data_IF_076623152276
#
_entry.id   IF_076623152276
#
_cell.length_a   1.000
_cell.length_b   1.000
_cell.length_c   1.000
_cell.angle_alpha   90.00
_cell.angle_beta   90.00
_cell.angle_gamma   90.00
#
_symmetry.space_group_name_H-M   'P 1'
#
loop_
_entity.id
_entity.type
_entity.pdbx_description
1 polymer ?
#
# COMPACT_ATOMS: atom_id res chain seq x y z
N UNK A 1 9.90 -35.98 19.37
CA UNK A 1 8.92 -34.84 18.67
C UNK A 1 9.03 -34.77 17.29
N UNK A 2 8.14 -35.26 16.16
CA UNK A 2 8.43 -35.16 14.76
C UNK A 2 9.65 -33.87 13.84
N UNK A 3 10.14 -34.22 13.29
CA UNK A 3 10.77 -32.80 12.44
C UNK A 3 9.92 -31.86 11.78
N UNK A 4 8.91 -32.31 11.13
CA UNK A 4 7.96 -31.84 10.31
C UNK A 4 7.18 -31.27 11.62
N UNK A 5 6.24 -31.90 12.81
CA UNK A 5 5.91 -31.26 13.50
C UNK A 5 6.35 -29.71 13.90
N UNK A 6 7.80 -29.88 14.57
CA UNK A 6 8.30 -28.66 14.89
C UNK A 6 8.94 -27.69 14.04
N UNK A 7 9.12 -28.11 12.66
CA UNK A 7 8.58 -27.17 11.34
C UNK A 7 7.66 -26.47 10.90
N UNK A 8 6.30 -27.11 11.54
CA UNK A 8 4.74 -26.68 11.37
C UNK A 8 4.44 -25.84 12.06
N UNK A 9 5.31 -25.65 13.38
CA UNK A 9 4.61 -24.92 14.21
C UNK A 9 5.89 -23.46 14.48
N UNK A 10 7.18 -24.26 14.26
CA UNK A 10 7.94 -22.74 13.95
C UNK A 10 7.83 -21.91 12.79
N UNK A 11 6.93 -22.86 11.63
CA UNK A 11 6.73 -21.47 10.75
C UNK A 11 5.73 -20.68 11.05
N UNK A 12 5.20 -20.70 12.26
CA UNK A 12 4.15 -20.02 12.81
C UNK A 12 4.52 -18.36 13.05
N UNK A 13 6.02 -18.23 13.48
CA UNK A 13 6.20 -17.19 14.15
C UNK A 13 7.37 -16.71 12.31
N UNK A 14 6.80 -15.67 11.93
CA UNK A 14 7.15 -14.80 10.78
C UNK A 14 8.64 -13.98 11.35
N UNK A 15 9.11 -14.02 10.19
CA UNK A 15 11.06 -13.56 10.25
C UNK A 15 11.05 -12.55 9.19
N UNK A 16 12.05 -11.84 9.18
CA UNK A 16 12.25 -10.82 8.39
C UNK A 16 13.81 -11.99 7.87
N UNK A 17 14.15 -11.79 6.10
CA UNK A 17 14.90 -12.43 5.45
C UNK A 17 16.24 -11.59 4.79
N UNK A 18 17.21 -12.27 5.55
CA UNK A 18 17.88 -11.13 5.54
C UNK A 18 19.57 -12.32 4.47
N UNK A 19 20.27 -11.46 3.65
CA UNK A 19 21.36 -11.87 3.08
C UNK A 19 22.73 -11.40 3.54
N UNK A 20 23.35 -12.50 4.14
CA UNK A 20 24.97 -12.33 4.40
C UNK A 20 25.85 -12.40 3.41
N UNK A 21 26.92 -11.44 3.49
CA UNK A 21 27.47 -11.19 2.22
C UNK A 21 29.03 -10.87 3.03
N UNK A 22 30.21 -11.32 2.65
CA UNK A 22 31.51 -11.12 2.01
C UNK A 22 31.82 -11.35 1.03
N UNK A 23 33.34 -10.59 0.98
CA UNK A 23 34.23 -11.44 -0.27
C UNK A 23 34.94 -12.69 0.24
N UNK A 24 35.43 -13.63 -0.84
CA UNK A 24 35.86 -14.91 -0.55
C UNK A 24 37.40 -14.58 -1.32
N UNK A 25 38.20 -15.71 -0.76
CA UNK A 25 39.37 -14.73 -0.99
C UNK A 25 39.94 -14.55 -2.21
N UNK A 26 39.19 -14.91 -3.35
CA UNK A 26 39.78 -14.61 -4.64
C UNK A 26 38.97 -12.97 -4.82
N UNK A 27 38.08 -12.45 -4.24
CA UNK A 27 37.69 -10.99 -4.42
C UNK A 27 35.88 -10.95 -4.60
N UNK A 28 35.53 -12.21 -4.80
CA UNK A 28 33.86 -12.76 -5.73
C UNK A 28 33.03 -12.47 -4.43
N UNK A 29 31.73 -11.86 -4.74
CA UNK A 29 30.65 -11.61 -3.67
C UNK A 29 30.66 -12.71 -2.93
N UNK A 30 30.47 -13.22 -1.93
CA UNK A 30 29.10 -14.49 -1.63
C UNK A 30 28.62 -14.23 -0.28
N UNK A 31 27.42 -14.90 -0.08
CA UNK A 31 26.14 -14.79 0.48
C UNK A 31 25.36 -16.13 0.50
N UNK A 32 24.85 -16.23 1.72
CA UNK A 32 23.53 -17.01 2.19
C UNK A 32 22.56 -16.27 2.82
N UNK A 33 21.29 -16.98 1.96
CA UNK A 33 19.80 -16.06 2.79
C UNK A 33 19.60 -17.23 4.13
N UNK A 34 19.35 -16.06 4.97
CA UNK A 34 18.91 -16.27 6.31
C UNK A 34 17.91 -15.90 6.88
N UNK A 35 16.80 -16.34 7.70
CA UNK A 35 15.67 -16.43 8.42
C UNK A 35 15.73 -16.42 9.90
N UNK A 36 17.02 -16.27 10.45
CA UNK A 36 17.40 -16.42 11.77
C UNK A 36 17.52 -15.24 12.40
N UNK A 37 17.73 -14.06 11.58
CA UNK A 37 18.98 -12.87 11.89
C UNK A 37 18.17 -12.52 13.04
N UNK A 38 18.33 -11.41 14.25
CA UNK A 38 18.54 -10.48 15.30
C UNK A 38 19.19 -9.87 15.80
N UNK A 39 18.52 -9.09 16.46
CA UNK A 39 19.37 -8.23 17.44
C UNK A 39 19.64 -8.60 19.03
N UNK A 40 21.00 -8.56 19.74
CA UNK A 40 21.31 -9.00 20.64
C UNK A 40 21.54 -7.96 21.47
N UNK A 41 22.31 -6.95 21.96
CA UNK A 41 22.80 -5.89 22.52
C UNK A 41 22.88 -4.88 21.84
N UNK A 42 22.65 -3.58 22.47
CA UNK A 42 22.44 -2.64 22.28
C UNK A 42 24.07 -2.35 22.61
N UNK A 43 24.84 -2.36 23.46
CA UNK A 43 25.84 -1.84 23.97
C UNK A 43 26.76 -2.90 25.33
N UNK A 44 27.72 -3.45 24.12
CA UNK A 44 27.99 -2.87 23.10
C UNK A 44 26.71 -3.52 21.81
N UNK A 45 26.98 -2.69 20.75
CA UNK A 45 25.83 -2.93 19.79
C UNK A 45 26.32 -4.56 19.06
N UNK A 46 25.50 -5.77 19.40
CA UNK A 46 25.58 -6.64 18.76
C UNK A 46 24.49 -7.34 17.65
N UNK A 47 24.92 -8.15 16.83
CA UNK A 47 23.32 -9.28 16.17
C UNK A 47 24.03 -10.27 16.32
N UNK A 48 22.94 -11.41 15.93
CA UNK A 48 23.14 -12.62 15.56
C UNK A 48 22.44 -13.28 14.15
N UNK A 49 23.20 -14.42 13.49
CA UNK A 49 22.26 -15.22 12.97
C UNK A 49 22.85 -17.06 13.00
N UNK A 50 21.65 -17.87 12.73
CA UNK A 50 22.16 -19.23 13.15
C UNK A 50 22.04 -19.71 11.84
N UNK A 51 23.25 -20.27 11.10
CA UNK A 51 23.37 -20.91 9.89
C UNK A 51 23.87 -22.74 10.43
N UNK A 52 23.00 -23.44 9.32
CA UNK A 52 23.33 -24.74 9.63
C UNK A 52 24.57 -25.01 9.35
N UNK A 53 25.38 -25.96 10.16
CA UNK A 53 26.90 -26.39 10.06
C UNK A 53 27.39 -26.59 8.72
N UNK A 54 26.17 -28.03 8.08
CA UNK A 54 26.69 -28.14 6.71
C UNK A 54 26.51 -27.16 5.60
N UNK A 55 26.22 -26.05 6.07
CA UNK A 55 25.95 -25.28 4.52
C UNK A 55 27.48 -24.95 3.72
N UNK A 56 27.07 -24.96 2.81
CA UNK A 56 28.61 -24.91 1.73
C UNK A 56 28.61 -23.36 1.62
N UNK A 57 27.59 -22.49 1.91
CA UNK A 57 27.81 -20.94 1.92
C UNK A 57 28.25 -20.28 3.21
N UNK A 58 27.70 -21.49 4.03
CA UNK A 58 27.85 -21.21 5.53
C UNK A 58 29.64 -21.10 5.71
N UNK A 59 30.19 -22.13 5.56
CA UNK A 59 31.53 -22.24 5.02
C UNK A 59 32.52 -21.85 4.48
N UNK A 60 32.07 -20.93 3.47
CA UNK A 60 32.29 -19.80 2.76
C UNK A 60 32.59 -18.60 3.29
N UNK A 61 31.73 -18.38 3.72
CA UNK A 61 31.75 -16.91 4.61
C UNK A 61 32.81 -17.17 5.80
N UNK A 62 32.42 -18.25 6.64
CA UNK A 62 33.37 -18.66 7.42
C UNK A 62 34.86 -18.29 7.23
N UNK A 63 35.36 -19.05 6.29
CA UNK A 63 36.72 -18.98 5.19
C UNK A 63 36.91 -17.61 4.92
N UNK A 64 36.27 -16.92 4.73
CA UNK A 64 36.35 -15.52 4.16
C UNK A 64 36.55 -14.54 5.26
N UNK A 65 36.78 -14.66 6.51
CA UNK A 65 37.50 -14.05 7.53
C UNK A 65 36.45 -13.73 8.75
N UNK A 66 36.85 -12.42 9.07
CA UNK A 66 35.75 -12.28 10.39
C UNK A 66 34.74 -10.96 9.70
N UNK A 67 34.79 -10.55 8.46
CA UNK A 67 34.13 -9.16 8.36
C UNK A 67 32.81 -9.86 7.47
N UNK A 68 31.96 -9.33 7.95
CA UNK A 68 29.92 -9.74 7.00
C UNK A 68 29.62 -8.78 7.14
N UNK A 69 28.60 -8.52 5.61
CA UNK A 69 27.92 -7.50 6.04
C UNK A 69 26.12 -7.97 5.77
N UNK A 70 25.21 -7.95 6.95
CA UNK A 70 23.68 -8.51 6.94
C UNK A 70 23.31 -7.46 6.24
N UNK A 71 22.34 -7.98 4.69
CA UNK A 71 21.87 -7.47 4.07
C UNK A 71 19.83 -7.48 4.25
N UNK A 72 19.24 -6.56 4.88
CA UNK A 72 17.78 -6.65 4.84
C UNK A 72 17.16 -6.69 3.65
N UNK A 73 16.51 -7.80 3.27
CA UNK A 73 16.05 -7.76 1.79
C UNK A 73 14.35 -7.01 1.86
N UNK A 74 14.50 -6.04 1.00
CA UNK A 74 12.88 -5.75 0.77
C UNK A 74 11.81 -6.53 0.09
N UNK A 75 10.94 -6.26 -0.03
CA UNK A 75 9.78 -7.17 -0.30
C UNK A 75 9.70 -7.56 -1.73
N UNK A 76 10.44 -6.08 -2.76
CA UNK A 76 10.74 -6.66 -4.23
C UNK A 76 12.01 -7.90 -4.71
N UNK A 77 12.70 -8.12 -3.38
CA UNK A 77 14.17 -9.14 -3.49
C UNK A 77 13.37 -10.19 -3.24
N UNK A 78 12.33 -10.98 -3.66
CA UNK A 78 11.93 -12.53 -3.93
C UNK A 78 12.95 -12.91 -4.25
N UNK A 79 13.24 -12.57 -5.62
CA UNK A 79 13.82 -12.97 -6.72
C UNK A 79 15.62 -13.58 -6.23
N UNK A 80 16.32 -12.32 -5.61
CA UNK A 80 17.41 -12.28 -5.03
C UNK A 80 17.55 -13.31 -4.23
N UNK A 81 16.70 -13.30 -2.86
CA UNK A 81 16.53 -14.19 -1.77
C UNK A 81 16.47 -15.75 -2.52
N UNK A 82 15.68 -16.01 -3.52
CA UNK A 82 15.44 -17.45 -3.80
C UNK A 82 17.28 -17.75 -4.82
N UNK A 83 17.97 -16.64 -5.21
CA UNK A 83 18.88 -17.18 -5.91
C UNK A 83 20.06 -17.22 -5.39
N UNK A 84 20.14 -16.84 -4.07
CA UNK A 84 21.32 -16.59 -3.23
C UNK A 84 21.10 -18.40 -2.24
N UNK A 85 19.62 -18.42 -2.04
CA UNK A 85 19.28 -19.74 -1.31
C UNK A 85 19.87 -20.91 -1.71
N UNK A 86 20.10 -20.87 -3.62
CA UNK A 86 20.27 -22.06 -4.37
C UNK A 86 21.85 -22.33 -4.13
N UNK A 87 21.93 -24.03 -3.94
CA UNK A 87 23.86 -23.67 -4.65
C UNK A 87 24.18 -24.04 -5.95
N UNK A 88 24.44 -23.01 -6.19
CA UNK A 88 25.40 -22.57 -7.38
C UNK A 88 26.81 -21.60 -7.16
N UNK A 89 27.34 -21.66 -8.22
CA UNK A 89 29.16 -20.74 -7.89
C UNK A 89 28.19 -19.79 -8.90
N UNK A 90 28.94 -18.51 -8.18
CA UNK A 90 28.73 -16.85 -9.00
C UNK A 90 26.74 -16.62 -8.87
N UNK A 91 26.48 -16.37 -7.53
CA UNK A 91 25.27 -16.43 -7.04
C UNK A 91 25.11 -14.45 -7.32
N UNK A 92 26.07 -14.05 -7.32
CA UNK A 92 25.85 -12.88 -7.21
C UNK A 92 25.81 -12.13 -8.82
N UNK A 93 25.91 -12.71 -9.73
CA UNK A 93 26.20 -12.65 -11.07
C UNK A 93 24.72 -12.27 -12.00
N UNK A 94 24.41 -10.91 -11.83
CA UNK A 94 23.28 -10.57 -12.26
C UNK A 94 22.57 -9.58 -11.10
N UNK A 95 23.38 -9.52 -9.77
CA UNK A 95 23.03 -8.90 -8.41
C UNK A 95 23.90 -7.27 -8.71
N UNK A 96 23.19 -6.29 -8.72
CA UNK A 96 23.14 -5.04 -8.31
C UNK A 96 23.99 -4.89 -7.12
N UNK A 97 25.33 -4.46 -6.60
CA UNK A 97 26.01 -4.55 -5.13
C UNK A 97 26.65 -2.95 -5.05
N UNK A 98 26.95 -2.79 -4.30
CA UNK A 98 27.90 -1.47 -3.98
C UNK A 98 28.87 -2.04 -2.56
N UNK A 99 29.94 -1.12 -2.11
CA UNK A 99 30.71 -1.79 -1.21
C UNK A 99 30.13 -0.58 0.12
N UNK A 100 30.40 -1.42 1.20
CA UNK A 100 29.67 -0.64 2.26
C UNK A 100 30.75 0.52 3.14
N UNK A 101 30.96 0.93 4.00
CA UNK A 101 32.11 1.83 4.58
C UNK A 101 32.35 0.48 5.16
N UNK A 102 32.49 -0.29 5.58
CA UNK A 102 33.40 -1.59 5.63
C UNK A 102 33.78 -2.71 5.21
N UNK A 103 33.82 -1.81 3.25
CA UNK A 103 34.10 -2.34 2.88
C UNK A 103 33.56 -3.98 1.82
N UNK A 104 32.60 -4.06 2.63
CA UNK A 104 31.53 -4.98 2.53
C UNK A 104 30.64 -5.47 1.51
N UNK A 105 29.64 -6.13 0.82
CA UNK A 105 28.79 -6.71 -0.44
C UNK A 105 27.61 -5.75 0.24
N UNK A 106 27.10 -4.96 -0.20
CA UNK A 106 25.95 -4.44 0.04
C UNK A 106 24.57 -4.26 -1.12
N UNK A 107 23.60 -5.29 -0.96
CA UNK A 107 22.91 -5.34 -2.33
C UNK A 107 21.76 -3.94 -2.78
N UNK A 108 22.05 -3.92 -3.64
CA UNK A 108 21.12 -2.30 -3.98
C UNK A 108 19.74 -2.71 -3.82
N UNK A 109 18.81 -1.88 -3.32
CA UNK A 109 17.48 -1.73 -3.09
C UNK A 109 17.12 -2.18 -1.85
N UNK A 110 18.04 -3.08 -1.07
CA UNK A 110 18.19 -3.66 0.08
C UNK A 110 17.31 -2.68 0.98
N UNK A 111 16.82 -2.68 2.16
CA UNK A 111 15.71 -2.24 3.66
C UNK A 111 17.14 -1.52 4.22
N UNK A 112 17.73 -2.03 4.72
CA UNK A 112 19.35 -1.46 5.07
C UNK A 112 20.36 -2.78 5.29
N UNK A 113 21.37 -2.37 5.67
CA UNK A 113 22.60 -2.59 5.92
C UNK A 113 23.45 -2.85 7.03
N UNK A 114 24.03 -3.77 8.01
CA UNK A 114 24.54 -3.74 8.71
C UNK A 114 25.95 -4.59 8.98
N UNK A 115 27.05 -3.91 8.46
CA UNK A 115 28.77 -4.36 8.42
C UNK A 115 29.13 -4.38 9.87
N UNK A 116 29.43 -5.96 10.46
CA UNK A 116 30.01 -6.65 11.06
C UNK A 116 31.20 -6.62 11.09
N UNK A 117 31.98 -7.55 12.77
CA UNK A 117 32.76 -7.89 12.83
C UNK A 117 31.95 -9.47 13.71
N UNK A 118 32.88 -10.89 13.26
CA UNK A 118 32.44 -12.07 14.09
C UNK A 118 32.91 -11.77 15.28
N UNK A 119 32.05 -11.63 16.57
CA UNK A 119 32.68 -11.88 17.92
C UNK A 119 32.88 -12.76 18.24
N UNK A 120 32.01 -13.73 18.26
CA UNK A 120 31.60 -14.95 18.60
C UNK A 120 31.50 -16.24 17.87
N UNK A 121 31.50 -17.61 18.21
CA UNK A 121 30.64 -18.10 17.04
C UNK A 121 30.39 -19.64 18.38
N UNK A 122 28.94 -20.13 18.43
CA UNK A 122 29.01 -21.01 19.61
C UNK A 122 28.57 -22.11 18.74
N UNK A 123 28.29 -23.50 19.10
CA UNK A 123 27.78 -25.01 18.53
C UNK A 123 26.32 -24.79 19.26
N UNK A 124 25.19 -24.84 18.33
CA UNK A 124 24.35 -25.19 19.19
C UNK A 124 23.11 -25.99 18.07
N UNK A 125 23.75 -27.46 18.32
CA UNK A 125 22.90 -28.64 17.71
C UNK A 125 23.82 -28.89 16.26
N UNK A 126 22.75 -28.97 15.30
CA UNK A 126 22.96 -29.05 14.05
C UNK A 126 23.24 -27.48 12.91
N UNK A 127 23.33 -26.29 13.96
CA UNK A 127 23.47 -24.90 13.94
C UNK A 127 24.33 -24.19 14.54
N UNK A 128 24.79 -23.63 13.94
CA UNK A 128 26.45 -22.13 14.57
C UNK A 128 25.15 -20.86 15.19
N UNK A 129 25.56 -20.51 16.61
CA UNK A 129 25.30 -19.03 16.20
C UNK A 129 26.48 -17.88 16.39
N UNK A 130 26.36 -17.55 15.44
CA UNK A 130 26.99 -16.40 14.84
C UNK A 130 26.73 -15.28 15.40
N UNK A 131 27.60 -14.89 16.60
CA UNK A 131 27.53 -13.21 17.47
C UNK A 131 28.27 -12.43 16.10
N UNK A 132 27.72 -11.47 15.90
CA UNK A 132 28.77 -10.24 15.16
C UNK A 132 28.24 -8.55 15.88
N UNK A 133 29.66 -8.17 16.07
CA UNK A 133 29.25 -6.39 16.47
C UNK A 133 29.43 -5.72 15.10
N UNK A 134 28.44 -4.51 15.49
CA UNK A 134 27.84 -4.12 14.56
C UNK A 134 29.10 -2.50 14.62
N UNK A 135 29.92 -2.24 13.49
CA UNK A 135 30.34 -1.50 13.08
C UNK A 135 30.15 -0.08 12.27
N UNK A 136 28.90 -0.42 11.52
CA UNK A 136 28.40 0.50 10.74
C UNK A 136 27.19 -0.03 10.41
N UNK A 137 25.93 0.67 10.17
CA UNK A 137 24.37 0.24 9.52
C UNK A 137 24.16 1.85 9.44
N UNK A 138 22.77 1.43 7.79
CA UNK A 138 22.50 2.62 7.51
C UNK A 138 20.98 1.87 7.05
N UNK A 139 19.77 2.73 6.56
CA UNK A 139 18.77 2.71 5.97
C UNK A 139 19.27 2.67 4.60
N UNK A 140 19.06 1.64 3.84
CA UNK A 140 19.52 1.61 2.00
C UNK A 140 18.24 2.17 1.36
N UNK A 141 17.10 2.33 1.58
CA UNK A 141 15.54 2.15 0.82
C UNK A 141 14.37 1.81 1.69
N UNK A 142 13.63 3.05 1.79
CA UNK A 142 12.50 3.02 2.28
C UNK A 142 10.89 2.00 1.83
N UNK A 143 11.32 0.96 1.51
CA UNK A 143 10.87 -0.45 1.17
C UNK A 143 10.32 -0.92 2.16
N UNK A 144 9.40 -1.31 2.19
CA UNK A 144 8.83 -2.34 3.03
C UNK A 144 9.64 -3.90 2.45
N UNK A 145 10.39 -4.66 3.85
CA UNK A 145 10.79 -5.95 4.05
C UNK A 145 10.15 -7.08 3.71
N UNK A 146 10.82 -8.19 3.38
CA UNK A 146 10.63 -9.44 2.70
C UNK A 146 10.34 -10.44 3.86
N UNK A 147 9.12 -10.59 4.43
CA UNK A 147 8.73 -11.77 5.35
C UNK A 147 8.67 -13.17 4.98
N UNK A 148 9.02 -13.95 5.84
CA UNK A 148 8.59 -15.40 5.35
C UNK A 148 8.03 -16.15 6.97
N UNK A 149 6.76 -16.59 6.02
CA UNK A 149 6.04 -16.94 7.31
C UNK A 149 5.27 -18.29 6.23
N UNK A 150 5.27 -19.43 7.20
CA UNK A 150 4.31 -20.65 6.51
C UNK A 150 5.11 -21.12 5.59
N UNK A 151 5.83 -21.05 4.88
CA UNK A 151 6.74 -21.44 3.88
C UNK A 151 6.79 -20.74 2.58
N UNK A 152 5.87 -19.82 2.82
CA UNK A 152 5.69 -18.14 1.69
C UNK A 152 6.63 -17.08 2.24
N UNK A 153 6.61 -16.34 0.86
CA UNK A 153 7.30 -15.27 1.07
C UNK A 153 5.71 -13.74 1.17
N UNK A 154 6.55 -13.00 1.80
CA UNK A 154 5.31 -11.86 1.50
C UNK A 154 6.04 -10.64 2.10
N UNK A 155 5.25 -9.42 2.54
CA UNK A 155 5.82 -7.95 3.00
C UNK A 155 5.05 -7.83 4.52
N UNK A 156 5.57 -6.91 5.23
CA UNK A 156 4.59 -6.27 6.63
C UNK A 156 3.44 -5.12 5.88
N UNK A 157 2.58 -5.00 6.45
CA UNK A 157 1.92 -4.02 6.42
C UNK A 157 1.38 -3.67 7.85
N UNK A 158 1.81 -2.33 8.15
CA UNK A 158 1.24 -1.65 9.32
C UNK A 158 -0.25 -1.94 9.45
N UNK A 159 -0.66 -2.38 10.41
CA UNK A 159 -1.95 -2.10 10.85
C UNK A 159 -2.72 -0.63 11.58
N UNK A 160 -1.36 0.25 11.42
CA UNK A 160 -1.93 1.74 12.71
C UNK A 160 -1.39 2.62 11.83
N UNK A 161 -2.10 3.84 12.16
CA UNK A 161 -1.97 4.90 11.39
C UNK A 161 -0.95 5.82 11.60
N UNK A 162 -0.17 5.24 12.74
CA UNK A 162 0.75 6.46 13.15
C UNK A 162 2.12 5.62 13.34
N UNK A 163 2.18 4.49 12.53
CA UNK A 163 3.21 3.94 12.56
C UNK A 163 3.91 3.95 10.96
N UNK A 164 3.33 4.57 10.01
CA UNK A 164 3.89 3.76 8.61
C UNK A 164 3.31 4.36 7.21
N UNK A 165 2.69 6.17 7.59
CA UNK A 165 2.60 6.66 6.16
C UNK A 165 3.27 8.41 6.86
N UNK A 166 4.05 8.37 6.53
CA UNK A 166 4.35 10.18 6.72
C UNK A 166 3.63 10.70 5.79
N UNK A 167 2.96 10.16 4.44
CA UNK A 167 1.76 10.92 3.52
C UNK A 167 0.39 10.87 3.89
N UNK A 168 0.06 10.51 5.24
CA UNK A 168 -1.30 10.89 5.96
C UNK A 168 -1.33 12.37 6.61
N UNK A 169 -0.44 11.90 7.16
CA UNK A 169 0.37 13.83 7.95
C UNK A 169 -0.03 14.39 7.08
N UNK A 170 1.16 14.45 5.88
CA UNK A 170 0.82 15.57 5.03
C UNK A 170 -0.60 15.74 4.50
N UNK A 171 -1.38 15.03 3.84
CA UNK A 171 -2.52 14.98 3.38
C UNK A 171 -3.51 15.82 3.86
N UNK A 172 -3.44 15.13 5.57
CA UNK A 172 -4.46 16.26 6.61
C UNK A 172 -4.04 16.93 6.78
N UNK A 173 -2.50 17.41 6.69
CA UNK A 173 -2.24 19.38 6.55
C UNK A 173 -2.79 19.89 5.12
N UNK A 174 -2.49 19.18 4.13
CA UNK A 174 -3.28 19.58 2.63
C UNK A 174 -5.02 19.76 2.88
N UNK A 175 -5.30 18.72 3.40
CA UNK A 175 -6.82 19.06 3.80
C UNK A 175 -7.36 19.93 4.58
N UNK A 176 -6.79 20.71 6.05
CA UNK A 176 -6.97 21.82 6.45
C UNK A 176 -7.06 22.93 5.76
N UNK A 177 -5.74 23.28 5.07
CA UNK A 177 -5.68 23.91 3.93
C UNK A 177 -6.56 24.20 3.36
N UNK A 178 -7.91 23.58 2.80
CA UNK A 178 -8.76 23.34 1.81
C UNK A 178 -9.75 23.16 2.58
N UNK A 179 -10.25 23.01 3.83
CA UNK A 179 -11.59 23.31 5.10
C UNK A 179 -12.35 24.31 4.54
N UNK A 180 -12.28 25.77 4.16
CA UNK A 180 -12.98 26.70 3.16
C UNK A 180 -13.53 26.24 2.84
N UNK A 181 -12.82 26.00 1.51
CA UNK A 181 -13.60 25.57 -0.15
C UNK A 181 -14.76 24.31 0.20
N UNK A 182 -14.79 23.30 0.98
CA UNK A 182 -15.09 21.82 1.17
C UNK A 182 -16.49 22.60 2.18
N UNK A 183 -16.58 23.78 3.22
CA UNK A 183 -16.97 24.35 3.89
C UNK A 183 -18.37 25.44 3.10
N UNK A 184 -17.48 26.17 2.45
CA UNK A 184 -18.32 26.92 0.75
C UNK A 184 -18.91 26.27 -0.16
N UNK A 185 -18.51 24.47 -0.20
CA UNK A 185 -19.69 23.89 -1.14
C UNK A 185 -20.41 23.23 -0.87
N UNK A 186 -20.40 22.87 0.81
CA UNK A 186 -21.30 22.37 1.60
C UNK A 186 -22.52 23.36 1.91
N UNK A 187 -21.84 24.56 2.35
CA UNK A 187 -22.76 25.57 2.48
C UNK A 187 -24.18 26.12 1.18
N UNK A 188 -23.24 25.91 0.17
CA UNK A 188 -24.23 26.71 -1.01
C UNK A 188 -25.17 25.34 -1.20
N UNK A 189 -24.71 23.75 -1.00
CA UNK A 189 -25.73 22.97 -1.63
C UNK A 189 -26.84 22.33 -0.18
N UNK A 190 -26.30 23.14 0.91
CA UNK A 190 -26.86 22.07 2.12
C UNK A 190 -26.65 20.86 1.93
N UNK A 191 -25.36 20.41 2.02
CA UNK A 191 -24.82 18.87 2.06
C UNK A 191 -23.82 18.79 2.24
N UNK A 192 -23.09 17.61 2.43
CA UNK A 192 -21.96 17.26 2.91
C UNK A 192 -20.89 17.25 1.71
N UNK A 193 -19.74 17.50 2.55
CA UNK A 193 -18.70 17.68 1.96
C UNK A 193 -17.45 16.18 2.55
N UNK A 194 -16.94 15.67 1.67
CA UNK A 194 -15.76 14.65 2.23
C UNK A 194 -14.64 14.98 1.33
N UNK A 195 -13.52 14.65 2.39
CA UNK A 195 -12.11 14.05 1.51
C UNK A 195 -11.75 12.66 1.77
N UNK A 196 -11.62 12.17 0.71
CA UNK A 196 -10.96 11.24 1.08
C UNK A 196 -9.87 10.51 0.23
N UNK A 197 -8.68 10.16 0.53
CA UNK A 197 -7.56 9.45 0.36
C UNK A 197 -7.22 8.57 -0.07
N UNK A 198 -6.68 8.06 -0.72
CA UNK A 198 -5.98 6.81 -1.41
C UNK A 198 -4.98 6.56 -0.45
N UNK A 199 -4.62 5.69 0.44
CA UNK A 199 -3.37 5.12 1.09
C UNK A 199 -3.52 3.68 0.98
N UNK A 200 -2.33 2.88 0.21
CA UNK A 200 -2.15 1.91 -0.04
C UNK A 200 -3.01 1.88 -1.13
N UNK A 201 -3.90 0.54 -0.54
CA UNK A 201 -5.02 -0.60 -1.25
C UNK A 201 -6.51 0.22 -0.82
N UNK A 202 -6.79 0.93 0.06
CA UNK A 202 -7.84 1.38 0.77
C UNK A 202 -8.16 3.19 0.50
N UNK A 203 -9.33 3.07 0.55
CA UNK A 203 -9.73 4.93 0.67
C UNK A 203 -10.37 5.00 1.88
N UNK A 204 -9.38 6.16 2.53
CA UNK A 204 -9.50 6.86 4.05
C UNK A 204 -10.13 7.69 3.64
N UNK A 205 -11.33 7.99 4.43
CA UNK A 205 -12.52 9.09 4.73
C UNK A 205 -11.50 10.04 6.12
N UNK A 206 -11.21 11.43 5.36
CA UNK A 206 -10.52 12.04 6.18
C UNK A 206 -10.45 13.45 6.74
N UNK A 207 -11.53 13.84 6.34
CA UNK A 207 -12.30 14.92 6.54
C UNK A 207 -14.02 14.65 6.11
N UNK A 208 -15.02 15.57 6.88
CA UNK A 208 -15.96 15.81 6.32
C UNK A 208 -16.45 16.97 7.04
N UNK A 209 -17.21 17.31 6.15
CA UNK A 209 -18.03 19.21 6.61
C UNK A 209 -19.45 18.57 6.25
N UNK A 210 -20.42 20.23 6.75
CA UNK A 210 -21.14 19.72 6.81
C UNK A 210 -22.52 18.04 7.35
N UNK A 211 -23.52 18.15 6.67
CA UNK A 211 -24.36 17.16 7.08
C UNK A 211 -24.73 16.30 6.02
N UNK A 212 -24.98 15.02 5.72
CA UNK A 212 -25.70 14.13 4.75
C UNK A 212 -27.43 13.41 5.10
N UNK A 213 -28.22 14.01 4.61
CA UNK A 213 -29.55 13.32 4.36
C UNK A 213 -29.32 12.08 4.33
N UNK A 214 -28.70 11.74 3.22
CA UNK A 214 -28.76 9.93 2.56
C UNK A 214 -27.98 9.18 2.72
N UNK A 215 -26.60 9.67 3.33
CA UNK A 215 -26.10 8.84 4.67
C UNK A 215 -26.63 7.99 5.63
N UNK A 216 -26.51 6.27 5.47
CA UNK A 216 -27.59 5.54 6.13
C UNK A 216 -26.57 5.28 7.35
N UNK A 217 -25.33 5.65 7.74
CA UNK A 217 -24.60 5.74 8.57
C UNK A 217 -23.88 7.12 8.95
N UNK A 218 -23.57 7.62 9.75
CA UNK A 218 -22.56 9.05 10.25
C UNK A 218 -21.65 8.60 9.14
N UNK A 219 -21.13 9.94 8.51
CA UNK A 219 -19.68 9.80 7.75
C UNK A 219 -18.71 10.01 8.77
N UNK A 220 -17.90 8.99 9.03
CA UNK A 220 -16.70 8.93 10.24
C UNK A 220 -15.44 9.22 9.61
N UNK A 221 -15.03 10.47 9.97
CA UNK A 221 -13.49 10.40 9.97
C UNK A 221 -12.56 9.13 10.39
N UNK A 222 -11.75 8.51 9.49
CA UNK A 222 -11.02 7.31 9.90
C UNK A 222 -11.44 6.04 9.24
N UNK A 223 -12.78 6.27 8.69
CA UNK A 223 -13.61 4.90 7.97
C UNK A 223 -12.46 4.46 6.19
N UNK A 224 -12.63 3.16 6.31
CA UNK A 224 -11.62 2.78 5.26
C UNK A 224 -12.64 2.01 4.11
N UNK A 225 -12.82 2.08 2.98
CA UNK A 225 -13.19 1.50 1.73
C UNK A 225 -12.20 0.47 1.22
N UNK A 226 -12.57 -0.23 0.60
CA UNK A 226 -11.76 -1.18 -0.49
C UNK A 226 -11.39 -0.15 -1.86
N UNK A 227 -9.71 -0.12 -1.97
CA UNK A 227 -9.78 0.61 -3.86
C UNK A 227 -9.86 -0.75 -4.33
N UNK A 228 -11.22 -0.69 -5.17
CA UNK A 228 -11.45 -1.64 -6.55
C UNK A 228 -12.49 -1.55 -7.08
N UNK A 229 -12.92 -1.94 -8.34
CA UNK A 229 -14.30 -1.09 -8.87
C UNK A 229 -15.31 -1.30 -8.95
N UNK A 230 -16.12 -0.78 -8.49
CA UNK A 230 -16.01 0.69 -9.50
C UNK A 230 -15.59 1.76 -8.02
N UNK A 231 -15.35 1.21 -6.94
CA UNK A 231 -14.93 2.35 -5.61
C UNK A 231 -13.33 2.62 -5.62
N UNK A 232 -13.36 4.16 -6.25
CA UNK A 232 -11.88 4.79 -6.36
C UNK A 232 -11.38 5.10 -7.77
N UNK A 233 -12.49 5.11 -8.61
CA UNK A 233 -12.32 5.39 -10.17
C UNK A 233 -11.46 6.85 -10.11
N UNK A 234 -11.99 7.70 -9.46
CA UNK A 234 -10.91 9.11 -9.77
C UNK A 234 -9.14 8.55 -9.30
N UNK A 235 -8.82 7.99 -8.33
CA UNK A 235 -7.79 7.45 -8.01
C UNK A 235 -7.47 6.86 -9.03
N UNK A 236 -7.80 5.76 -9.89
CA UNK A 236 -7.47 4.97 -11.00
C UNK A 236 -7.56 5.66 -12.00
N UNK A 237 -8.26 6.78 -12.34
CA UNK A 237 -8.36 7.30 -13.73
C UNK A 237 -6.97 8.40 -13.72
N UNK A 238 -6.61 9.06 -12.44
CA UNK A 238 -5.47 9.76 -12.35
C UNK A 238 -4.54 9.55 -11.95
N UNK A 239 -3.82 8.36 -11.24
CA UNK A 239 -2.93 7.79 -10.69
C UNK A 239 -1.93 7.31 -11.90
N UNK A 240 -2.32 7.17 -13.25
CA UNK A 240 -1.38 6.39 -14.24
C UNK A 240 -1.44 5.13 -14.19
N UNK A 241 -0.79 4.39 -14.72
CA UNK A 241 -1.06 2.61 -15.18
C UNK A 241 -0.59 2.47 -14.11
N UNK A 242 0.32 2.05 -12.97
CA UNK A 242 0.61 1.51 -11.70
C UNK A 242 -0.64 1.62 -10.86
N UNK A 243 -1.35 2.78 -10.59
CA UNK A 243 -2.38 2.79 -9.94
C UNK A 243 -3.69 1.98 -10.40
N UNK A 244 -3.86 2.42 -11.65
CA UNK A 244 -4.95 2.02 -12.31
C UNK A 244 -4.74 0.24 -12.46
N UNK A 245 -3.76 -0.68 -12.80
CA UNK A 245 -3.54 -1.63 -12.57
C UNK A 245 -4.05 -2.66 -11.35
N UNK A 246 -3.38 -1.79 -10.22
CA UNK A 246 -3.46 -1.97 -8.66
C UNK A 246 -5.38 -1.84 -8.76
N UNK A 247 -5.99 -0.97 -9.31
CA UNK A 247 -7.20 -0.72 -8.71
C UNK A 247 -8.06 -2.30 -9.57
N UNK A 248 -7.47 -2.86 -10.50
CA UNK A 248 -8.10 -3.46 -11.91
C UNK A 248 -7.69 -5.09 -11.11
N UNK A 249 -6.71 -4.82 -10.72
CA UNK A 249 -6.10 -6.03 -9.69
C UNK A 249 -6.81 -6.94 -8.82
N UNK A 250 -7.92 -5.85 -8.22
CA UNK A 250 -8.95 -6.24 -7.23
C UNK A 250 -10.25 -7.05 -8.03
N UNK A 251 -10.51 -7.08 -9.52
CA UNK A 251 -11.09 -7.88 -9.85
C UNK A 251 -11.14 -9.14 -9.39
N UNK A 252 -12.42 -9.98 -9.52
CA UNK A 252 -12.01 -11.42 -9.90
C UNK A 252 -10.73 -11.74 -10.75
N UNK A 253 -10.18 -13.26 -10.47
CA UNK A 253 -9.08 -13.76 -11.43
C UNK A 253 -10.19 -14.19 -12.72
N UNK A 254 -11.47 -14.56 -11.85
CA UNK A 254 -12.35 -14.65 -13.69
C UNK A 254 -13.05 -14.06 -14.24
N UNK A 255 -12.74 -12.96 -14.03
CA UNK A 255 -13.61 -11.90 -14.71
C UNK A 255 -13.48 -11.65 -16.32
N UNK A 256 -14.39 -11.99 -16.94
CA UNK A 256 -14.43 -11.93 -18.68
C UNK A 256 -13.87 -10.47 -18.67
N UNK A 257 -12.24 -10.61 -19.91
CA UNK A 257 -11.85 -9.37 -20.42
C UNK A 257 -12.72 -7.96 -20.75
N UNK A 258 -14.08 -8.19 -20.92
CA UNK A 258 -15.34 -7.44 -21.28
C UNK A 258 -15.30 -6.54 -20.39
N UNK A 259 -15.20 -7.01 -18.79
CA UNK A 259 -15.37 -6.50 -17.92
C UNK A 259 -14.33 -5.54 -17.25
N UNK A 260 -13.23 -6.10 -17.82
CA UNK A 260 -11.57 -5.15 -17.45
C UNK A 260 -11.90 -3.99 -18.36
N UNK A 261 -12.53 -4.06 -20.01
CA UNK A 261 -12.25 -3.15 -21.18
C UNK A 261 -13.30 -1.96 -20.29
N UNK A 262 -14.49 -2.52 -19.69
CA UNK A 262 -15.56 -1.30 -19.22
C UNK A 262 -14.89 -0.59 -18.45
N UNK A 263 -14.25 -1.31 -17.46
CA UNK A 263 -13.21 -0.22 -15.92
C UNK A 263 -12.60 1.31 -16.86
N UNK A 264 -11.67 0.27 -18.14
CA UNK A 264 -10.84 0.99 -18.04
C UNK A 264 -11.62 2.54 -19.40
N UNK A 265 -12.52 1.83 -20.06
CA UNK A 265 -13.38 2.84 -20.47
C UNK A 265 -14.25 4.15 -19.37
N UNK A 266 -14.29 3.20 -18.50
CA UNK A 266 -15.08 4.25 -17.26
C UNK A 266 -13.60 5.41 -16.87
N UNK A 267 -12.80 4.91 -16.39
CA UNK A 267 -10.89 5.58 -16.46
C UNK A 267 -10.84 6.93 -17.03
N UNK A 268 -10.76 6.61 -18.49
CA UNK A 268 -10.82 7.10 -19.36
C UNK A 268 -11.88 8.40 -19.48
N UNK A 269 -13.12 7.90 -19.05
CA UNK A 269 -14.04 8.89 -19.01
C UNK A 269 -13.83 9.76 -17.78
N UNK A 270 -13.87 8.98 -16.75
CA UNK A 270 -13.33 10.15 -15.75
C UNK A 270 -12.74 11.28 -15.75
N UNK A 271 -11.35 10.72 -15.97
CA UNK A 271 -10.34 11.27 -16.43
C UNK A 271 -10.57 12.83 -17.44
N UNK A 272 -11.54 12.31 -18.76
CA UNK A 272 -12.09 13.41 -19.81
C UNK A 272 -12.75 14.52 -18.81
N UNK A 273 -13.56 14.32 -18.19
CA UNK A 273 -14.76 14.82 -17.68
C UNK A 273 -13.85 15.76 -16.36
N UNK A 274 -13.46 14.96 -15.28
CA UNK A 274 -12.51 15.73 -14.44
C UNK A 274 -13.58 15.29 -13.00
N UNK A 275 -14.55 14.26 -12.77
CA UNK A 275 -14.99 13.86 -12.17
C UNK A 275 -15.52 12.64 -12.04
N UNK A 276 -16.18 11.77 -10.94
CA UNK A 276 -17.21 10.76 -11.12
C UNK A 276 -18.47 11.06 -10.57
N UNK A 277 -19.39 10.00 -10.80
CA UNK A 277 -20.71 10.31 -10.37
C UNK A 277 -21.01 8.85 -10.04
N UNK A 278 -22.18 8.81 -9.13
CA UNK A 278 -22.79 7.80 -8.88
C UNK A 278 -24.18 8.35 -8.31
N UNK A 279 -25.39 7.32 -9.17
CA UNK A 279 -26.71 7.36 -8.84
C UNK A 279 -27.35 6.31 -8.20
N UNK A 280 -28.24 6.24 -7.53
CA UNK A 280 -29.05 5.20 -7.05
C UNK A 280 -28.66 5.21 -4.99
N UNK A 281 -29.67 5.00 -4.68
CA UNK A 281 -29.45 4.56 -3.50
C UNK A 281 -29.48 2.93 -2.54
N UNK A 282 -30.10 2.60 -3.06
CA UNK A 282 -30.16 1.05 -2.46
C UNK A 282 -28.73 0.13 -2.61
N UNK A 283 -28.09 0.41 -3.19
CA UNK A 283 -27.21 -0.61 -3.34
C UNK A 283 -25.62 0.10 -2.93
N UNK A 284 -25.80 1.15 -2.60
CA UNK A 284 -24.99 2.01 -2.07
C UNK A 284 -24.84 1.79 -0.51
N UNK A 285 -26.30 1.88 0.11
CA UNK A 285 -26.74 1.88 1.44
C UNK A 285 -26.13 0.23 2.21
N UNK A 286 -25.91 -0.39 1.04
CA UNK A 286 -25.44 -1.61 1.56
C UNK A 286 -23.97 -1.96 2.34
N UNK A 287 -23.18 -0.89 1.28
CA UNK A 287 -21.91 -0.97 1.69
C UNK A 287 -21.31 -0.33 2.30
N UNK A 288 -22.19 1.49 2.58
CA UNK A 288 -22.42 2.01 3.78
C UNK A 288 -22.49 1.43 5.14
N UNK A 289 -23.48 0.25 5.38
CA UNK A 289 -23.63 -0.20 7.07
C UNK A 289 -22.43 -1.17 6.70
N UNK A 290 -21.95 -2.12 5.76
CA UNK A 290 -21.16 -3.14 5.66
C UNK A 290 -19.83 -2.17 6.25
N UNK A 291 -19.08 -1.32 5.43
CA UNK A 291 -18.15 -0.50 5.89
C UNK A 291 -18.10 -0.01 7.40
N UNK A 292 -19.12 0.65 7.76
CA UNK A 292 -19.22 0.97 8.86
C UNK A 292 -19.20 0.21 9.92
N UNK A 293 -19.56 -0.73 9.74
CA UNK A 293 -20.14 -1.78 11.12
C UNK A 293 -18.42 -2.87 11.14
N UNK A 294 -17.68 -2.75 10.08
CA UNK A 294 -16.28 -3.42 9.77
C UNK A 294 -15.30 -2.84 10.26
N UNK A 295 -15.33 -1.35 10.44
CA UNK A 295 -14.52 0.02 10.61
C UNK A 295 -14.12 -0.41 12.34
N UNK A 296 -15.76 -0.50 12.89
CA UNK A 296 -15.69 -0.62 14.62
C UNK A 296 -15.40 -1.68 14.88
N UNK A 297 -14.56 -2.81 13.80
CA UNK A 297 -14.57 -4.22 14.61
C UNK A 297 -15.84 -5.01 14.53
N UNK A 298 -16.72 -5.27 14.27
CA UNK A 298 -18.17 -5.67 14.82
C UNK A 298 -17.58 -7.26 13.74
N UNK A 299 -17.77 -8.40 14.71
CA UNK A 299 -17.07 -9.84 14.42
C UNK A 299 -18.45 -10.42 13.15
N UNK A 300 -19.65 -9.81 13.50
CA UNK A 300 -20.95 -9.93 13.00
C UNK A 300 -20.95 -9.84 10.94
N UNK A 301 -19.38 -8.91 10.86
CA UNK A 301 -19.08 -8.74 9.50
C UNK A 301 -17.82 -9.22 8.93
N UNK A 302 -18.13 -9.91 7.53
CA UNK A 302 -16.51 -10.20 7.08
C UNK A 302 -16.40 -9.37 5.88
N UNK A 303 -14.87 -8.71 5.88
CA UNK A 303 -14.35 -8.61 4.60
C UNK A 303 -15.02 -8.05 2.98
N UNK A 304 -15.29 -10.32 3.22
CA UNK A 304 -15.69 -10.02 1.69
C UNK A 304 -17.03 -10.34 1.28
N UNK A 305 -17.97 -9.86 2.65
CA UNK A 305 -19.28 -9.45 1.88
C UNK A 305 -19.29 -7.36 1.89
N UNK A 306 -18.24 -7.20 2.06
CA UNK A 306 -18.40 -5.59 1.62
C UNK A 306 -17.62 -5.61 0.11
N UNK A 307 -16.82 -6.52 -0.08
CA UNK A 307 -16.25 -6.70 -1.87
C UNK A 307 -17.42 -6.99 -2.51
N UNK A 308 -18.30 -8.13 -2.27
CA UNK A 308 -19.45 -8.38 -2.82
C UNK A 308 -20.33 -7.11 -2.89
N UNK A 309 -20.91 -6.48 -1.89
CA UNK A 309 -22.15 -5.60 -2.28
C UNK A 309 -21.22 -4.60 -3.15
N UNK A 310 -20.16 -4.04 -3.14
CA UNK A 310 -19.43 -3.64 -4.27
C UNK A 310 -19.34 -3.89 -5.34
N UNK A 311 -19.48 -5.10 -5.73
CA UNK A 311 -19.62 -5.55 -7.12
C UNK A 311 -20.81 -5.43 -7.63
N UNK A 312 -22.34 -5.25 -6.93
CA UNK A 312 -23.05 -5.44 -6.81
C UNK A 312 -23.69 -3.97 -7.05
N UNK A 313 -22.68 -2.78 -7.18
CA UNK A 313 -22.98 -1.34 -7.50
C UNK A 313 -23.61 -1.46 -9.07
N UNK A 314 -23.02 -2.25 -10.04
CA UNK A 314 -23.67 -2.02 -11.47
C UNK A 314 -23.51 -0.77 -12.01
N UNK A 315 -24.59 -0.19 -12.92
CA UNK A 315 -24.57 0.40 -14.11
C UNK A 315 -24.71 1.88 -13.22
N UNK A 316 -25.11 2.00 -11.98
CA UNK A 316 -25.74 3.51 -11.74
C UNK A 316 -24.11 4.25 -11.21
N UNK A 317 -23.02 3.44 -10.82
CA UNK A 317 -22.09 4.11 -11.17
C UNK A 317 -21.06 4.75 -12.16
N UNK A 318 -20.95 5.75 -12.35
CA UNK A 318 -20.17 6.45 -13.67
C UNK A 318 -21.02 5.73 -14.87
N UNK A 319 -22.40 6.34 -15.16
CA UNK A 319 -22.92 6.05 -16.14
C UNK A 319 -22.23 7.14 -17.60
N UNK A 320 -22.61 6.38 -18.51
CA UNK A 320 -21.62 6.83 -19.69
C UNK A 320 -22.72 8.11 -20.16
N UNK A 321 -23.72 8.48 -19.98
CA UNK A 321 -24.60 9.19 -20.43
C UNK A 321 -25.83 9.26 -19.35
N UNK A 322 -26.20 10.70 -19.02
CA UNK A 322 -27.46 10.65 -17.91
C UNK A 322 -28.53 11.13 -19.12
N UNK A 323 -29.63 10.89 -19.12
CA UNK A 323 -31.02 11.14 -19.69
C UNK A 323 -31.26 12.87 -19.18
N UNK A 324 -31.30 13.72 -20.50
CA UNK A 324 -31.30 15.21 -19.69
C UNK A 324 -32.63 15.17 -19.32
N UNK A 325 -34.63 14.56 -19.66
CA UNK A 325 -35.43 14.62 -19.27
C UNK A 325 -35.76 13.64 -17.60
N UNK A 326 -35.14 13.19 -16.74
CA UNK A 326 -35.02 12.54 -16.27
C UNK A 326 -34.06 13.04 -14.48
N UNK A 327 -35.17 12.43 -13.77
CA UNK A 327 -35.07 12.71 -12.24
C UNK A 327 -33.88 11.51 -12.00
N UNK A 328 -32.90 11.37 -11.54
CA UNK A 328 -31.83 10.74 -10.82
C UNK A 328 -31.92 11.14 -8.86
N UNK A 329 -31.41 9.72 -8.36
CA UNK A 329 -31.19 9.26 -7.06
C UNK A 329 -29.94 9.98 -6.96
N UNK A 330 -29.35 11.22 -6.89
CA UNK A 330 -28.17 11.64 -7.22
C UNK A 330 -27.16 11.22 -5.41
N UNK A 331 -26.37 10.52 -5.80
CA UNK A 331 -25.35 9.42 -4.57
C UNK A 331 -24.64 10.68 -4.23
N UNK A 332 -23.73 10.78 -5.00
CA UNK A 332 -22.27 11.28 -4.79
C UNK A 332 -21.82 11.56 -6.19
N UNK A 333 -20.79 12.71 -6.48
CA UNK A 333 -20.02 13.27 -6.95
C UNK A 333 -18.47 12.96 -5.87
N UNK A 334 -17.54 12.80 -7.03
CA UNK A 334 -16.36 13.16 -6.52
C UNK A 334 -15.19 13.35 -7.63
N UNK A 335 -14.12 14.41 -7.01
CA UNK A 335 -13.24 15.14 -8.08
C UNK A 335 -11.74 14.96 -7.36
N UNK A 336 -10.63 14.87 -8.19
CA UNK A 336 -9.53 14.70 -7.55
C UNK A 336 -8.90 15.96 -7.32
N UNK A 337 -8.04 16.39 -6.32
CA UNK A 337 -7.35 17.44 -5.97
C UNK A 337 -6.27 16.68 -6.05
N UNK A 338 -5.20 17.64 -6.83
CA UNK A 338 -3.56 17.11 -7.00
C UNK A 338 -2.60 17.46 -6.28
N UNK A 339 -1.38 16.69 -6.02
CA UNK A 339 -0.43 17.42 -5.46
C UNK A 339 0.48 18.22 -6.45
N UNK A 340 1.62 19.08 -5.66
CA UNK A 340 2.34 19.61 -6.25
C UNK A 340 3.19 19.00 -7.41
N UNK A 341 3.40 17.45 -7.82
CA UNK A 341 3.97 16.83 -8.60
C UNK A 341 2.86 15.73 -9.24
N UNK A 342 1.68 16.29 -9.28
CA UNK A 342 0.88 16.00 -10.05
C UNK A 342 -0.10 14.78 -9.92
N UNK A 343 0.24 14.20 -8.65
CA UNK A 343 -0.02 12.82 -8.39
C UNK A 343 -1.89 12.99 -7.35
N UNK A 344 -2.67 12.66 -7.64
CA UNK A 344 -3.96 12.78 -6.52
C UNK A 344 -3.84 12.53 -5.29
N UNK A 345 -3.63 14.33 -4.44
CA UNK A 345 -3.19 14.29 -2.90
C UNK A 345 -4.68 13.18 -2.29
N UNK A 346 -5.66 13.88 -2.62
CA UNK A 346 -6.78 12.84 -2.31
C UNK A 346 -8.18 13.72 -3.87
N UNK A 347 -9.54 13.13 -2.95
CA UNK A 347 -10.48 13.66 -4.15
C UNK A 347 -11.75 14.41 -2.93
N UNK A 348 -12.04 15.34 -3.23
CA UNK A 348 -13.31 16.20 -2.68
C UNK A 348 -14.65 15.11 -2.87
N UNK A 349 -15.40 15.11 -2.15
CA UNK A 349 -17.08 14.33 -2.85
C UNK A 349 -18.12 15.09 -2.16
N UNK A 350 -19.04 15.53 -3.35
CA UNK A 350 -20.08 16.39 -2.84
C UNK A 350 -21.43 15.30 -2.36
N UNK A 351 -22.29 14.97 -1.36
CA UNK A 351 -23.32 14.47 -1.54
C UNK A 351 -24.51 14.59 -1.85
N UNK A 352 -25.10 13.90 -2.75
CA UNK A 352 -26.76 15.01 -3.12
C UNK A 352 -27.77 14.59 -2.18
N UNK A 353 -28.81 15.25 -2.84
CA UNK A 353 -29.98 15.66 -1.57
C UNK A 353 -31.03 13.81 -1.12
N UNK A 354 -31.60 14.08 -0.40
CA UNK A 354 -32.79 12.91 -0.42
C UNK A 354 -33.72 12.52 -1.16
N UNK A 355 -34.09 13.45 -2.05
CA UNK A 355 -34.91 13.29 -3.04
C UNK A 355 -34.79 13.33 -4.53
N UNK A 356 -35.07 12.64 -5.55
CA UNK A 356 -34.06 12.87 -6.66
C UNK A 356 -34.42 14.42 -7.55
N UNK A 357 -33.21 14.83 -8.18
CA UNK A 357 -33.13 15.56 -8.75
C UNK A 357 -33.13 16.05 -10.39
N UNK A 358 -33.11 16.98 -11.02
CA UNK A 358 -32.78 16.79 -12.50
C UNK A 358 -31.86 16.50 -12.67
N UNK A 359 -31.30 16.02 -14.27
CA UNK A 359 -29.94 15.79 -14.32
C UNK A 359 -29.52 17.07 -14.53
N UNK A 360 -30.23 18.19 -14.91
CA UNK A 360 -29.30 19.55 -15.18
C UNK A 360 -28.84 20.00 -13.50
N UNK A 361 -29.68 19.63 -12.48
CA UNK A 361 -29.11 20.30 -10.79
C UNK A 361 -27.87 18.61 -10.73
N UNK A 362 -27.61 17.63 -11.30
CA UNK A 362 -26.99 16.43 -11.17
C UNK A 362 -25.61 17.23 -11.52
N UNK A 363 -25.39 17.14 -13.07
CA UNK A 363 -24.29 18.31 -13.55
C UNK A 363 -23.69 19.71 -13.03
N UNK A 364 -24.61 20.66 -12.67
CA UNK A 364 -24.51 21.85 -12.11
C UNK A 364 -23.56 21.30 -10.69
N UNK A 365 -24.10 20.59 -9.45
CA UNK A 365 -23.30 20.23 -8.60
C UNK A 365 -22.24 19.67 -8.91
N UNK A 366 -22.03 18.65 -9.99
CA UNK A 366 -20.68 18.08 -10.77
C UNK A 366 -19.56 19.18 -11.27
N UNK A 367 -20.37 19.64 -11.67
CA UNK A 367 -19.39 20.80 -12.04
C UNK A 367 -19.19 22.07 -11.00
N UNK A 368 -19.74 22.56 -10.16
CA UNK A 368 -19.13 23.09 -8.72
C UNK A 368 -18.31 22.52 -8.12
N UNK A 369 -18.42 20.84 -7.74
CA UNK A 369 -17.48 19.85 -7.20
C UNK A 369 -16.05 20.18 -7.76
N UNK A 370 -15.99 20.35 -9.26
CA UNK A 370 -15.06 20.07 -10.38
C UNK A 370 -13.76 21.34 -9.79
N UNK A 371 -14.80 22.62 -10.49
CA UNK A 371 -14.31 23.89 -9.86
C UNK A 371 -14.26 23.97 -8.37
N UNK A 372 -14.66 23.49 -7.44
CA UNK A 372 -13.72 23.43 -5.98
C UNK A 372 -12.75 22.87 -5.63
N UNK A 373 -12.60 21.60 -6.69
CA UNK A 373 -11.74 20.92 -6.31
C UNK A 373 -10.05 21.58 -7.17
N UNK A 374 -10.82 21.88 -8.46
CA UNK A 374 -9.55 22.92 -9.17
C UNK A 374 -8.58 23.86 -8.30
N UNK A 375 -9.65 24.68 -7.08
CA UNK A 375 -9.16 25.60 -6.42
C UNK A 375 -8.42 25.34 -5.43
N UNK A 376 -8.88 23.81 -4.96
CA UNK A 376 -8.00 23.36 -3.70
C UNK A 376 -6.69 22.67 -4.39
N UNK A 377 -6.59 22.14 -5.51
CA UNK A 377 -5.31 22.03 -6.23
C UNK A 377 -4.81 23.14 -6.17
N UNK A 378 -5.08 24.31 -6.34
CA UNK A 378 -4.00 25.60 -6.34
C UNK A 378 -3.93 25.95 -5.10
N UNK A 379 -5.00 25.80 -4.28
CA UNK A 379 -4.48 26.21 -2.51
C UNK A 379 -3.30 25.66 -1.83
N UNK A 380 -2.73 24.32 -2.36
CA UNK A 380 -2.11 23.02 -2.21
C UNK A 380 -0.89 23.04 -3.01
N UNK A 381 -0.93 24.28 -3.80
CA UNK A 381 0.05 24.20 -4.82
C UNK A 381 0.59 23.45 -5.80
N UNK A 382 -1.04 22.88 -6.19
CA UNK A 382 -1.07 21.77 -7.26
C UNK A 382 -0.71 21.55 -8.70
N UNK A 383 -0.90 20.65 -9.13
CA UNK A 383 -0.81 20.86 -11.34
C UNK A 383 -1.53 20.05 -11.41
N UNK A 384 -2.58 20.55 -12.01
CA UNK A 384 -3.72 19.28 -12.97
C UNK A 384 -2.99 18.82 -13.93
N UNK A 385 -2.82 17.49 -14.13
CA UNK A 385 -2.17 17.18 -15.27
C UNK A 385 -2.32 17.43 -16.43
N UNK A 386 -1.75 18.35 -17.16
CA UNK A 386 -2.41 18.32 -18.75
C UNK A 386 -2.74 17.12 -19.37
N UNK A 387 -4.18 17.78 -20.73
CA UNK A 387 -4.74 16.82 -20.63
C UNK A 387 -4.69 16.16 -22.28
#
# INVERSE_FOLDING_TARGET
MLPAQFRQVLGQYPTGVVVVTAFAGDGVPIGMTVGSFTSVSLDPPLVAFLPDRNSSSWRGLRESGKHFCVNVLGNHQEDICRLVAVRKENKFDGVSWHKSPGGLPVIDGCVAYIDCTVESIFEAGDHDIVVGRVRHLDIESPVEPLLFFRGGYGSFIPLSLAAGDADLVEQLALIDVVRPIMEELASRYDTEVTAVCLVRNELLLTAAVGRSETAVTPTRVGQRLPFMPPVGSVFAAHGGDKVLSAWLSNLDESAPEEVNNHYREMAERIRSQGYSLAIGHENAAAIERSASRLNVGDPGVNPGSLHAAIKELGEGYNPPNLNPESKYSFRLASAPVFAPDSHVAFTLNIWGPSAPIETADVLERASALKEAAERATAAIGGLVPGC
#
